data_IF_385539452879
#
_entry.id   IF_385539452879
#
_cell.length_a   1.000
_cell.length_b   1.000
_cell.length_c   1.000
_cell.angle_alpha   90.00
_cell.angle_beta   90.00
_cell.angle_gamma   90.00
#
_symmetry.space_group_name_H-M   'P 1'
#
loop_
_entity.id
_entity.type
_entity.pdbx_description
1 polymer ?
#
# COMPACT_ATOMS: atom_id res chain seq x y z
N UNK A 1 2.95 -13.10 11.53
CA UNK A 1 1.90 -14.09 11.91
C UNK A 1 0.90 -13.48 10.42
N UNK A 2 0.55 -13.98 9.05
CA UNK A 2 0.43 -13.30 8.07
C UNK A 2 -1.45 -13.10 8.39
N UNK A 3 -1.76 -11.54 8.47
CA UNK A 3 -3.11 -11.19 8.56
C UNK A 3 -3.69 -12.27 7.03
N UNK A 4 -4.19 -13.48 6.69
CA UNK A 4 -4.42 -14.24 5.76
C UNK A 4 -5.82 -13.97 5.29
N UNK A 5 -6.63 -12.60 5.40
CA UNK A 5 -7.95 -12.34 5.30
C UNK A 5 -8.33 -12.02 3.85
N UNK A 6 -9.33 -12.67 3.00
CA UNK A 6 -10.03 -11.78 1.89
C UNK A 6 -10.26 -10.75 1.91
N UNK A 7 -10.22 -9.47 1.40
CA UNK A 7 -11.13 -8.61 1.30
C UNK A 7 -11.81 -8.80 0.08
N UNK A 8 -13.24 -8.33 0.57
CA UNK A 8 -14.42 -8.66 -0.31
C UNK A 8 -13.61 -6.90 -1.62
N UNK A 9 -14.58 -7.74 -2.51
CA UNK A 9 -14.42 -5.96 -3.61
C UNK A 9 -15.52 -5.99 -4.18
N UNK A 10 -16.02 -4.87 -4.32
CA UNK A 10 -17.22 -4.26 -5.18
C UNK A 10 -17.55 -5.11 -6.75
N UNK A 11 -16.53 -5.47 -7.52
CA UNK A 11 -16.93 -6.75 -8.67
C UNK A 11 -17.67 -7.99 -7.88
N UNK A 12 -17.49 -8.19 -6.78
CA UNK A 12 -17.44 -9.96 -6.31
C UNK A 12 -16.22 -10.64 -6.08
N UNK A 13 -15.60 -9.94 -6.50
CA UNK A 13 -14.07 -10.49 -6.65
C UNK A 13 -13.19 -10.51 -5.42
N UNK A 14 -12.06 -10.83 -4.88
CA UNK A 14 -11.58 -10.32 -3.46
C UNK A 14 -9.77 -10.10 -3.73
N UNK A 15 -9.29 -10.04 -2.98
CA UNK A 15 -7.70 -10.04 -2.88
C UNK A 15 -7.14 -9.94 -1.23
N UNK A 16 -6.10 -10.72 -1.09
CA UNK A 16 -5.94 -11.21 -0.06
C UNK A 16 -4.13 -10.74 0.21
N UNK A 17 -3.92 -10.23 0.93
CA UNK A 17 -2.78 -8.92 1.51
C UNK A 17 -1.82 -9.69 2.17
N UNK A 18 -0.67 -9.52 2.17
CA UNK A 18 0.38 -9.97 3.02
C UNK A 18 0.16 -8.98 4.40
N UNK A 19 0.59 -9.04 5.52
CA UNK A 19 0.91 -8.18 6.52
C UNK A 19 2.46 -7.16 6.45
N UNK A 20 1.68 -6.20 6.28
CA UNK A 20 2.41 -4.81 6.17
C UNK A 20 4.00 -4.78 6.98
N UNK A 21 3.15 -5.64 8.46
CA UNK A 21 4.22 -5.49 9.47
C UNK A 21 5.50 -6.74 9.10
N UNK A 22 4.80 -7.76 8.15
CA UNK A 22 6.28 -8.47 7.68
C UNK A 22 6.54 -8.14 6.51
N UNK A 23 7.01 -6.90 6.08
CA UNK A 23 7.41 -6.17 4.96
C UNK A 23 8.96 -6.11 5.79
N UNK A 24 10.16 -6.39 4.44
CA UNK A 24 11.62 -6.48 4.57
C UNK A 24 11.94 -5.37 3.78
N UNK A 25 13.01 -4.55 4.32
CA UNK A 25 13.55 -3.89 3.52
C UNK A 25 13.78 -3.91 1.53
N UNK A 26 13.81 -5.14 1.33
CA UNK A 26 13.76 -5.30 -0.14
C UNK A 26 12.25 -4.95 -1.02
N UNK A 27 11.54 -5.11 0.05
CA UNK A 27 9.93 -5.14 -0.67
C UNK A 27 9.83 -3.18 -0.72
N UNK A 28 10.26 -2.73 0.33
CA UNK A 28 9.85 -1.41 0.84
C UNK A 28 10.43 -0.68 -0.78
N UNK A 29 11.78 -0.88 -0.91
CA UNK A 29 12.86 -0.66 -2.05
C UNK A 29 11.85 -0.78 -3.91
N UNK A 30 11.39 -2.64 -3.75
CA UNK A 30 10.48 -2.82 -4.66
C UNK A 30 8.99 -1.81 -4.81
N UNK A 31 8.11 -1.41 -3.84
CA UNK A 31 7.29 -0.73 -3.92
C UNK A 31 7.71 0.62 -4.54
N UNK A 32 8.58 0.92 -3.89
CA UNK A 32 9.67 2.67 -4.53
C UNK A 32 10.37 2.69 -5.51
N UNK A 33 10.32 1.36 -6.70
CA UNK A 33 10.78 1.38 -7.73
C UNK A 33 9.80 1.74 -8.92
N UNK A 34 8.13 1.56 -8.78
CA UNK A 34 7.17 1.61 -9.48
C UNK A 34 6.86 3.36 -9.06
N UNK A 35 7.61 3.90 -8.64
CA UNK A 35 7.54 5.39 -8.52
C UNK A 35 8.28 5.94 -9.88
N UNK A 36 8.20 6.67 -10.94
CA UNK A 36 8.52 6.84 -11.84
C UNK A 36 8.78 8.64 -11.67
N UNK A 37 10.49 8.73 -12.16
CA UNK A 37 10.37 10.54 -11.58
C UNK A 37 10.03 11.66 -12.42
N UNK A 38 8.22 11.17 -13.56
CA UNK A 38 8.34 11.76 -14.22
C UNK A 38 7.45 12.67 -14.28
N UNK A 39 6.49 12.10 -13.20
CA UNK A 39 5.02 13.10 -12.97
C UNK A 39 5.00 13.48 -11.59
N UNK A 40 4.16 14.79 -11.59
CA UNK A 40 4.09 15.48 -10.22
C UNK A 40 3.46 14.35 -9.47
N UNK A 41 3.22 15.60 -8.24
CA UNK A 41 2.95 13.98 -7.04
C UNK A 41 1.95 13.42 -6.70
N UNK A 42 0.94 13.93 -7.51
CA UNK A 42 -0.79 12.78 -7.91
C UNK A 42 0.22 11.89 -8.30
N UNK A 43 1.38 11.73 -9.72
CA UNK A 43 1.45 10.71 -10.36
C UNK A 43 2.33 9.77 -9.73
N UNK A 44 3.39 10.33 -8.32
CA UNK A 44 3.62 9.53 -7.72
C UNK A 44 3.04 8.79 -6.23
N UNK A 45 1.94 9.44 -6.29
CA UNK A 45 1.03 8.91 -5.31
C UNK A 45 0.61 7.70 -5.28
N UNK A 46 -0.08 8.18 -6.77
CA UNK A 46 -0.57 6.28 -7.67
C UNK A 46 0.76 5.35 -8.26
N UNK A 47 1.65 5.75 -8.54
CA UNK A 47 2.78 4.90 -8.66
C UNK A 47 3.06 4.21 -7.69
N UNK A 48 3.01 4.73 -6.17
CA UNK A 48 3.53 4.17 -5.18
C UNK A 48 2.36 3.39 -4.43
N UNK A 49 1.02 3.75 -4.79
CA UNK A 49 0.00 2.57 -4.48
C UNK A 49 0.31 1.44 -5.27
N UNK A 50 0.12 1.42 -6.29
CA UNK A 50 0.67 0.17 -7.38
C UNK A 50 1.54 -0.81 -7.31
N UNK A 51 2.81 0.22 -6.65
CA UNK A 51 3.85 -0.10 -5.79
C UNK A 51 3.66 -1.17 -4.56
N UNK A 52 2.95 -0.78 -3.87
CA UNK A 52 2.16 -1.52 -2.76
C UNK A 52 1.38 -2.52 -2.86
N UNK A 53 0.44 -2.57 -3.58
CA UNK A 53 -0.55 -3.30 -4.12
C UNK A 53 0.59 -4.43 -4.94
N UNK A 54 1.81 -4.40 -6.10
CA UNK A 54 2.26 -5.60 -6.25
C UNK A 54 3.29 -6.40 -5.31
N UNK A 55 2.89 -5.56 -4.23
CA UNK A 55 4.05 -6.46 -3.29
C UNK A 55 3.61 -6.77 -2.00
N UNK A 56 2.58 -6.64 -1.63
CA UNK A 56 1.29 -6.59 -0.72
C UNK A 56 0.10 -7.91 -1.11
N UNK A 57 -0.36 -7.75 -2.46
CA UNK A 57 -1.10 -8.75 -2.86
C UNK A 57 -0.52 -10.71 -3.08
N UNK A 58 -0.94 -11.03 -2.46
CA UNK A 58 -0.59 -12.49 -2.27
C UNK A 58 -1.47 -13.64 -3.06
N UNK A 59 -2.62 -13.28 -2.83
CA UNK A 59 -3.68 -14.02 -4.13
C UNK A 59 -4.93 -13.26 -4.12
N UNK A 60 -5.83 -13.55 -5.64
CA UNK A 60 -6.79 -12.85 -5.45
C UNK A 60 -7.42 -13.84 -6.53
N UNK A 61 -9.13 -13.17 -6.22
CA UNK A 61 -10.24 -13.72 -7.30
C UNK A 61 -10.46 -13.29 -8.64
N UNK A 62 -9.18 -12.82 -9.49
CA UNK A 62 -9.55 -12.66 -10.89
C UNK A 62 -9.07 -13.55 -11.56
N UNK A 63 -9.65 -13.53 -12.93
CA UNK A 63 -8.84 -14.68 -13.51
C UNK A 63 -7.47 -14.66 -14.45
N UNK A 64 -6.46 -13.68 -14.03
CA UNK A 64 -5.17 -13.03 -14.57
C UNK A 64 -4.05 -12.98 -13.33
N UNK A 65 -2.95 -13.35 -13.71
CA UNK A 65 -1.87 -13.73 -12.68
C UNK A 65 -2.04 -12.41 -11.80
N UNK A 66 -1.26 -13.01 -10.72
CA UNK A 66 -1.14 -11.64 -9.55
C UNK A 66 -0.15 -10.60 -9.90
N UNK A 67 -0.54 -9.25 -9.29
CA UNK A 67 0.49 -8.22 -9.79
C UNK A 67 2.61 -8.80 -9.68
N UNK A 68 2.28 -9.33 -8.40
CA UNK A 68 3.70 -9.75 -8.56
C UNK A 68 4.46 -10.65 -9.46
N UNK A 69 3.26 -11.32 -10.24
CA UNK A 69 4.02 -11.74 -11.47
C UNK A 69 3.95 -11.48 -12.41
N UNK A 70 2.63 -10.45 -12.71
CA UNK A 70 2.23 -9.45 -13.93
C UNK A 70 1.78 -8.25 -13.66
N UNK A 71 3.07 -7.29 -13.49
CA UNK A 71 2.61 -5.71 -12.93
C UNK A 71 1.08 -5.05 -13.92
N UNK A 72 1.19 -5.49 -15.17
CA UNK A 72 -0.30 -5.08 -16.00
C UNK A 72 -1.16 -6.09 -15.67
N UNK A 73 -1.23 -6.82 -14.78
CA UNK A 73 -2.73 -7.12 -14.47
C UNK A 73 -3.06 -6.51 -13.23
N UNK A 74 -2.71 -5.00 -12.82
CA UNK A 74 -3.46 -4.05 -12.51
C UNK A 74 -4.47 -3.25 -12.83
N UNK A 75 -3.53 -3.08 -14.32
CA UNK A 75 -4.24 -2.00 -15.35
C UNK A 75 -6.15 -3.04 -15.79
N UNK A 76 -5.99 -4.36 -15.40
CA UNK A 76 -6.98 -5.03 -15.83
C UNK A 76 -8.11 -5.33 -15.18
N UNK A 77 -7.91 -4.37 -13.96
CA UNK A 77 -9.15 -4.27 -12.35
C UNK A 77 -9.65 -3.77 -12.69
N UNK A 78 -11.39 -3.53 -12.52
CA UNK A 78 -12.63 -3.10 -12.65
C UNK A 78 -12.44 -1.44 -12.13
N UNK A 79 -12.79 -0.61 -12.77
CA UNK A 79 -12.68 1.06 -11.77
C UNK A 79 -13.27 1.00 -10.18
N UNK A 80 -14.01 0.38 -9.92
CA UNK A 80 -15.38 0.02 -9.35
C UNK A 80 -14.64 -0.56 -8.20
N UNK A 81 -13.10 -1.16 -8.53
CA UNK A 81 -12.39 -2.06 -7.21
C UNK A 81 -11.45 -0.95 -6.79
N UNK A 82 -11.48 0.24 -7.51
CA UNK A 82 -9.89 0.95 -7.28
C UNK A 82 -9.78 2.07 -6.05
N UNK A 83 -11.35 2.18 -5.61
CA UNK A 83 -10.93 2.43 -4.38
C UNK A 83 -10.96 1.71 -3.17
N UNK A 84 -11.72 0.43 -3.36
CA UNK A 84 -11.38 -0.73 -2.33
C UNK A 84 -10.08 -0.96 -1.89
N UNK A 85 -9.33 -1.25 -3.35
CA UNK A 85 -8.07 -1.08 -2.60
C UNK A 85 -6.57 -0.01 -2.60
N UNK A 86 -7.21 1.10 -3.04
CA UNK A 86 -6.32 2.20 -1.98
C UNK A 86 -7.03 2.08 -0.68
N UNK A 87 -8.07 1.65 0.02
CA UNK A 87 -8.04 1.54 1.13
C UNK A 87 -7.61 0.90 1.52
N UNK A 88 -7.45 -0.62 0.95
CA UNK A 88 -6.99 -1.84 1.86
C UNK A 88 -5.59 -2.28 1.83
N UNK A 89 -4.70 -0.71 1.43
CA UNK A 89 -3.17 -0.52 1.31
C UNK A 89 -3.17 0.53 1.95
N UNK A 90 -3.68 1.59 2.88
CA UNK A 90 -3.73 2.81 3.51
C UNK A 90 -2.78 2.34 5.01
N UNK A 91 -3.41 1.11 5.51
CA UNK A 91 -2.37 0.93 6.54
C UNK A 91 -0.81 0.56 6.55
N UNK A 92 -0.34 -0.26 5.57
CA UNK A 92 0.70 -0.38 4.66
C UNK A 92 1.59 1.13 4.02
N UNK A 93 0.83 1.49 3.66
CA UNK A 93 1.59 2.96 3.06
C UNK A 93 1.73 3.90 4.55
N UNK A 94 0.81 3.93 5.53
CA UNK A 94 1.04 4.69 6.94
C UNK A 94 2.35 4.00 7.46
N UNK A 95 2.03 3.32 7.66
CA UNK A 95 3.47 2.27 8.02
C UNK A 95 4.84 2.33 7.75
N UNK A 96 4.88 2.18 6.00
CA UNK A 96 6.19 2.47 5.61
C UNK A 96 6.77 3.59 5.19
N UNK A 97 6.01 4.34 4.93
CA UNK A 97 5.75 5.89 4.15
C UNK A 97 5.01 6.90 5.82
N UNK A 98 5.18 6.65 6.48
CA UNK A 98 4.45 7.99 8.10
C UNK A 98 5.04 9.10 6.92
N UNK A 99 4.10 10.28 7.06
CA UNK A 99 4.32 11.42 6.61
C UNK A 99 5.30 12.18 7.67
N UNK A 100 6.09 13.30 7.12
CA UNK A 100 6.61 14.08 7.75
C UNK A 100 5.73 14.66 9.18
N UNK A 101 6.28 14.24 10.15
CA UNK A 101 5.76 14.95 11.26
C UNK A 101 5.41 16.27 11.65
N UNK A 102 4.26 17.17 11.82
CA UNK A 102 4.32 17.94 11.81
C UNK A 102 4.20 18.40 13.44
N UNK A 103 5.34 19.69 13.65
CA UNK A 103 5.82 19.99 14.64
C UNK A 103 4.12 20.27 15.74
N UNK A 104 2.84 20.33 14.52
CA UNK A 104 1.74 20.57 15.81
C UNK A 104 1.15 19.53 15.76
N UNK A 105 1.51 18.19 15.25
CA UNK A 105 1.39 16.69 16.14
C UNK A 105 1.58 16.29 16.93
N UNK A 106 2.29 17.07 17.78
CA UNK A 106 3.30 16.49 19.00
C UNK A 106 2.47 16.79 20.24
N UNK A 107 1.23 17.16 19.99
CA UNK A 107 -0.33 17.48 20.72
C UNK A 107 -0.74 15.82 21.07
N UNK A 108 -0.54 15.02 20.03
CA UNK A 108 -1.28 13.73 19.45
C UNK A 108 -1.11 13.03 20.51
N UNK A 109 -1.34 12.72 21.85
CA UNK A 109 -1.18 11.59 22.72
C UNK A 109 -1.01 10.29 22.28
N UNK A 110 -0.86 9.91 21.69
CA UNK A 110 -0.94 8.95 21.12
C UNK A 110 0.61 8.76 20.21
N UNK A 111 1.54 9.99 20.45
CA UNK A 111 3.02 9.86 19.82
C UNK A 111 3.84 9.05 20.85
N UNK A 112 4.69 8.21 20.42
CA UNK A 112 5.23 7.77 21.31
C UNK A 112 6.47 7.74 22.05
N UNK A 113 6.79 8.99 21.77
CA UNK A 113 8.43 10.33 22.31
C UNK A 113 7.70 11.57 22.72
N UNK A 114 8.07 11.24 24.05
CA UNK A 114 7.72 12.77 25.12
C UNK A 114 8.98 13.60 24.27
N UNK A 115 9.17 15.04 23.90
CA UNK A 115 9.95 15.76 23.48
C UNK A 115 11.16 16.00 24.21
N UNK A 116 12.05 15.62 23.64
CA UNK A 116 13.58 16.03 24.35
C UNK A 116 14.12 17.51 24.08
N UNK A 117 13.45 18.28 24.48
CA UNK A 117 13.64 19.75 24.60
C UNK A 117 13.69 19.83 26.07
N UNK A 118 14.51 19.92 27.14
CA UNK A 118 14.48 20.53 28.46
C UNK A 118 14.76 22.28 28.50
#
# INVERSE_FOLDING_TARGET
MSTTERVPLPSGSWVQLRDPRTLRRGDKQRAMRAVQDKGGDLSQALDLINGLLTVLIIDWGYPFPVPSEAAGSLDLIPLEDDDALNDAVEEARTLLFPGKPDPKDAKDPASPTEPSAA
#
